data_IF_345994070438
#
_entry.id   IF_345994070438
#
_cell.length_a   1.000
_cell.length_b   1.000
_cell.length_c   1.000
_cell.angle_alpha   90.00
_cell.angle_beta   90.00
_cell.angle_gamma   90.00
#
_symmetry.space_group_name_H-M   'P 1'
#
loop_
_entity.id
_entity.type
_entity.pdbx_description
1 polymer ?
#
# COMPACT_ATOMS: atom_id res chain seq x y z
N UNK A 1 8.05 51.16 1.67
CA UNK A 1 7.59 49.94 0.65
C UNK A 1 6.34 49.25 2.14
N UNK A 2 5.09 50.16 1.87
CA UNK A 2 4.02 49.07 2.67
C UNK A 2 4.45 47.64 2.88
N UNK A 3 4.97 46.98 4.06
CA UNK A 3 4.24 45.87 4.11
C UNK A 3 3.00 46.13 4.78
N UNK A 4 1.66 45.99 3.14
CA UNK A 4 0.78 45.18 4.05
C UNK A 4 0.65 43.58 4.07
N UNK A 5 0.89 42.97 5.28
CA UNK A 5 0.67 42.07 5.69
C UNK A 5 -1.04 41.59 5.33
N UNK A 6 -1.57 41.07 5.01
CA UNK A 6 -2.74 40.08 5.15
C UNK A 6 -3.03 40.15 6.59
N UNK A 7 -4.22 40.25 6.70
CA UNK A 7 -4.65 40.30 8.36
C UNK A 7 -4.63 38.34 8.49
N UNK A 8 -3.65 37.87 9.07
CA UNK A 8 -3.55 36.44 9.41
C UNK A 8 -5.21 36.15 9.78
N UNK A 9 -6.09 34.82 8.27
CA UNK A 9 -7.02 34.39 8.66
C UNK A 9 -6.81 33.53 10.28
N UNK A 10 -7.75 33.98 11.56
CA UNK A 10 -7.67 33.18 12.54
C UNK A 10 -7.71 31.10 12.40
N UNK A 11 -6.85 30.92 12.94
CA UNK A 11 -6.73 28.96 12.66
C UNK A 11 -6.77 28.71 13.97
N UNK A 12 -7.68 27.70 14.16
CA UNK A 12 -7.07 26.42 14.73
C UNK A 12 -6.03 25.38 14.43
N UNK A 13 -4.84 24.89 16.18
CA UNK A 13 -3.88 23.86 16.17
C UNK A 13 -4.62 22.81 16.06
N UNK A 14 -4.00 22.07 15.24
CA UNK A 14 -4.82 20.69 15.04
C UNK A 14 -3.09 19.64 15.11
N UNK A 15 -3.35 19.30 16.41
CA UNK A 15 -1.63 19.12 17.14
C UNK A 15 -2.38 17.25 17.03
N UNK A 16 -1.82 16.10 16.21
CA UNK A 16 -2.29 14.62 16.08
C UNK A 16 -1.63 14.07 16.51
N UNK A 17 -1.49 12.92 17.02
CA UNK A 17 -0.97 11.84 17.64
C UNK A 17 -1.01 11.01 16.41
N UNK A 18 -0.84 10.15 16.09
CA UNK A 18 -0.83 8.93 14.53
C UNK A 18 -1.14 7.63 15.72
N UNK A 19 -2.39 7.26 15.24
CA UNK A 19 -3.07 6.39 16.31
C UNK A 19 -4.00 5.46 15.49
N UNK A 20 -4.64 4.45 16.12
CA UNK A 20 -5.99 3.51 15.66
C UNK A 20 -7.03 4.72 16.51
N UNK A 21 -7.79 5.12 15.44
CA UNK A 21 -8.99 6.40 15.86
C UNK A 21 -8.69 7.78 15.85
N UNK A 22 -7.44 8.30 15.59
CA UNK A 22 -7.09 9.38 15.30
C UNK A 22 -7.87 10.22 14.51
N UNK A 23 -8.81 9.62 12.98
CA UNK A 23 -9.40 10.24 12.60
C UNK A 23 -10.45 10.68 12.46
N UNK A 24 -10.79 9.51 13.54
CA UNK A 24 -12.51 9.85 14.28
C UNK A 24 -12.21 11.23 15.53
N UNK A 25 -11.35 11.15 15.96
CA UNK A 25 -11.25 12.36 17.08
C UNK A 25 -10.67 13.66 15.92
N UNK A 26 -10.58 13.64 15.25
CA UNK A 26 -9.70 14.10 14.75
C UNK A 26 -11.41 15.43 13.64
N UNK A 27 -12.08 14.42 13.11
CA UNK A 27 -13.38 14.90 12.70
C UNK A 27 -14.18 15.71 13.59
N UNK A 28 -14.27 14.80 14.95
CA UNK A 28 -14.98 15.89 16.31
C UNK A 28 -13.98 16.91 16.72
N UNK A 29 -13.25 17.43 16.17
CA UNK A 29 -12.49 18.55 16.56
C UNK A 29 -12.67 19.90 15.41
N UNK A 30 -12.74 19.00 13.96
CA UNK A 30 -12.72 19.79 12.61
C UNK A 30 -14.11 20.34 12.81
N UNK A 31 -15.23 19.08 13.26
CA UNK A 31 -16.80 19.42 13.13
C UNK A 31 -17.03 21.12 14.58
N UNK A 32 -16.68 20.87 15.71
CA UNK A 32 -16.68 21.55 16.79
C UNK A 32 -16.21 22.88 16.33
N UNK A 33 -14.88 23.01 15.55
CA UNK A 33 -14.29 24.27 15.12
C UNK A 33 -15.00 25.19 13.65
N UNK A 34 -15.58 23.90 13.05
CA UNK A 34 -16.51 24.74 11.45
C UNK A 34 -17.99 25.25 12.54
N UNK A 35 -18.45 24.85 13.64
CA UNK A 35 -19.90 25.16 14.17
C UNK A 35 -19.15 26.67 15.23
N UNK A 36 -17.81 26.56 15.42
CA UNK A 36 -17.40 27.91 16.18
C UNK A 36 -17.31 28.61 14.38
N UNK A 37 -17.04 28.63 13.67
CA UNK A 37 -16.99 29.67 12.57
C UNK A 37 -15.48 29.22 12.52
N UNK A 38 -14.55 28.72 12.31
CA UNK A 38 -13.13 28.10 11.47
C UNK A 38 -12.73 26.97 11.10
N UNK A 39 -12.58 27.74 9.38
CA UNK A 39 -12.17 26.90 8.69
C UNK A 39 -10.77 26.21 8.10
N UNK A 40 -9.64 26.92 8.78
CA UNK A 40 -8.31 27.15 8.73
C UNK A 40 -7.28 26.47 9.66
N UNK A 41 -7.02 25.36 9.41
CA UNK A 41 -6.31 24.75 10.64
C UNK A 41 -4.86 24.25 10.63
N UNK A 42 -4.03 24.57 11.39
CA UNK A 42 -2.63 24.46 11.56
C UNK A 42 -2.39 23.01 12.17
N UNK A 43 -1.94 22.07 11.16
CA UNK A 43 -1.81 20.79 11.75
C UNK A 43 -0.28 20.12 11.58
N UNK A 44 -0.38 19.71 12.64
CA UNK A 44 1.39 19.65 13.58
C UNK A 44 1.00 17.77 14.29
N UNK A 45 2.48 16.89 13.81
CA UNK A 45 2.71 15.75 14.87
C UNK A 45 2.81 16.07 16.15
N UNK A 46 2.45 15.16 17.33
CA UNK A 46 2.30 15.44 18.85
C UNK A 46 3.94 14.81 19.47
N UNK A 47 4.54 14.21 18.13
CA UNK A 47 5.92 13.04 18.85
C UNK A 47 6.54 13.68 17.57
N UNK A 48 7.69 12.98 17.70
CA UNK A 48 8.53 12.95 16.30
C UNK A 48 7.78 12.04 15.07
N UNK A 49 8.61 11.93 14.24
CA UNK A 49 8.22 11.64 13.17
C UNK A 49 7.80 9.52 12.95
N UNK A 50 8.37 9.01 14.31
CA UNK A 50 7.85 8.12 14.62
C UNK A 50 6.08 7.75 14.78
N UNK A 51 5.99 6.36 13.62
CA UNK A 51 4.42 6.30 14.29
C UNK A 51 3.32 6.46 12.71
N UNK A 52 4.59 6.95 11.66
CA UNK A 52 3.43 7.08 10.37
C UNK A 52 3.95 5.99 9.22
N UNK A 53 2.99 5.05 10.81
CA UNK A 53 2.42 3.39 9.52
C UNK A 53 0.95 3.84 8.56
N UNK A 54 1.03 2.70 7.60
CA UNK A 54 -0.23 3.37 7.02
C UNK A 54 -1.48 3.35 7.21
N UNK A 55 -1.40 2.34 8.55
CA UNK A 55 -3.12 2.14 8.79
C UNK A 55 -3.15 3.75 9.83
N UNK A 56 -2.39 4.33 10.61
CA UNK A 56 -2.43 5.38 11.15
C UNK A 56 -2.86 6.29 10.14
N UNK A 57 -2.02 6.56 9.13
CA UNK A 57 -1.97 7.55 8.09
C UNK A 57 -3.15 8.00 7.54
N UNK A 58 -3.25 6.78 6.38
CA UNK A 58 -4.26 6.88 5.52
C UNK A 58 -5.72 7.54 5.92
N UNK A 59 -6.30 7.25 7.33
CA UNK A 59 -7.63 7.71 7.61
C UNK A 59 -7.32 9.05 7.75
N UNK A 60 -6.36 9.72 8.38
CA UNK A 60 -5.93 11.08 8.46
C UNK A 60 -5.98 11.49 7.29
N UNK A 61 -5.37 11.44 6.29
CA UNK A 61 -5.14 12.00 4.83
C UNK A 61 -6.96 12.15 4.54
N UNK A 62 -7.01 10.87 4.35
CA UNK A 62 -8.80 10.84 3.78
C UNK A 62 -9.52 11.51 4.67
N UNK A 63 -9.59 12.17 5.75
CA UNK A 63 -10.41 12.68 6.50
C UNK A 63 -9.85 14.02 6.08
N UNK A 64 -8.84 14.33 6.55
CA UNK A 64 -7.80 15.82 5.91
C UNK A 64 -8.52 16.38 4.31
N UNK A 65 -8.49 15.69 3.65
CA UNK A 65 -8.93 15.73 2.08
C UNK A 65 -10.30 15.67 1.99
N UNK A 66 -11.48 15.08 2.88
CA UNK A 66 -12.81 15.13 2.55
C UNK A 66 -12.96 15.84 3.04
N UNK A 67 -12.83 16.83 4.27
CA UNK A 67 -12.69 18.71 4.69
C UNK A 67 -12.69 19.89 3.91
N UNK A 68 -11.51 18.88 3.37
CA UNK A 68 -11.23 20.28 2.47
C UNK A 68 -11.84 20.16 1.00
N UNK A 69 -12.10 19.19 0.53
CA UNK A 69 -13.28 19.10 -0.64
C UNK A 69 -14.85 19.47 -0.41
N UNK A 70 -15.63 19.20 0.62
CA UNK A 70 -16.73 18.89 0.92
C UNK A 70 -17.20 20.39 2.20
N UNK A 71 -16.37 21.08 2.55
CA UNK A 71 -16.33 21.69 3.63
C UNK A 71 -15.93 22.90 3.46
N UNK A 72 -14.50 22.81 2.46
CA UNK A 72 -14.04 24.59 2.29
C UNK A 72 -12.79 24.33 3.46
N UNK A 73 -12.52 23.45 4.26
CA UNK A 73 -11.41 23.45 5.23
C UNK A 73 -9.91 23.73 4.70
N UNK A 74 -9.19 24.86 4.96
CA UNK A 74 -7.65 24.97 4.81
C UNK A 74 -6.76 24.18 5.76
N UNK A 75 -5.86 23.38 5.45
CA UNK A 75 -5.20 22.48 6.08
C UNK A 75 -3.56 23.02 6.01
N UNK A 76 -2.98 24.21 6.98
CA UNK A 76 -1.89 24.59 7.08
C UNK A 76 -0.45 23.87 7.29
N UNK A 77 0.89 23.48 7.10
CA UNK A 77 1.86 23.15 7.66
C UNK A 77 2.24 23.34 8.98
N UNK A 78 2.73 22.71 9.75
CA UNK A 78 3.91 23.10 10.88
C UNK A 78 5.26 22.99 11.08
N UNK A 79 5.58 22.87 11.96
CA UNK A 79 7.15 22.73 11.80
C UNK A 79 7.10 21.36 11.61
N UNK A 80 6.32 19.98 11.98
CA UNK A 80 6.82 18.87 11.97
C UNK A 80 5.78 18.52 10.35
N UNK A 81 4.94 18.88 9.68
CA UNK A 81 4.46 18.84 8.44
C UNK A 81 4.91 20.32 7.43
N UNK A 82 5.97 20.61 7.69
CA UNK A 82 6.34 21.21 6.67
C UNK A 82 6.97 20.85 5.53
N UNK A 83 7.57 21.57 3.83
CA UNK A 83 8.20 21.19 3.15
C UNK A 83 9.62 20.67 4.03
N UNK A 84 10.05 19.18 3.15
CA UNK A 84 11.20 19.09 3.87
C UNK A 84 11.24 17.89 5.28
N UNK A 85 9.96 17.99 5.61
CA UNK A 85 10.04 16.76 7.05
C UNK A 85 9.29 15.42 6.10
N UNK A 86 9.46 14.46 6.70
CA UNK A 86 9.00 13.30 6.87
C UNK A 86 7.56 12.68 5.89
N UNK A 87 6.72 13.71 7.05
CA UNK A 87 5.33 13.53 6.96
C UNK A 87 4.87 14.12 6.05
N UNK A 88 5.83 15.21 5.24
CA UNK A 88 5.89 15.85 3.92
C UNK A 88 6.07 14.64 2.90
N UNK A 89 6.98 14.66 2.72
CA UNK A 89 7.44 13.53 2.04
C UNK A 89 6.30 12.26 1.71
N UNK A 90 6.04 12.08 2.73
CA UNK A 90 5.01 10.92 2.50
C UNK A 90 3.63 11.43 1.92
N UNK A 91 3.28 12.49 1.68
CA UNK A 91 2.17 13.38 1.70
C UNK A 91 0.92 13.27 2.64
N UNK A 92 1.36 13.68 3.61
CA UNK A 92 -0.14 14.12 4.63
C UNK A 92 -1.09 14.85 4.60
N UNK A 93 -1.03 16.01 4.38
CA UNK A 93 -1.49 17.32 3.71
C UNK A 93 -1.76 17.32 2.58
N UNK A 94 -1.19 16.88 1.23
CA UNK A 94 -0.74 16.71 -0.10
C UNK A 94 -0.90 14.97 -0.22
N UNK A 95 -1.87 14.20 -0.20
CA UNK A 95 -1.97 13.14 -1.02
C UNK A 95 -1.53 12.72 -2.52
N UNK A 96 -0.49 11.96 -3.22
CA UNK A 96 -0.33 11.99 -4.38
C UNK A 96 -1.47 11.54 -5.32
N UNK A 97 -1.50 12.05 -6.56
CA UNK A 97 -2.49 11.91 -7.27
C UNK A 97 -2.40 11.73 -9.02
N UNK A 98 -1.20 12.12 -9.39
CA UNK A 98 -0.42 12.06 -10.78
C UNK A 98 0.95 11.06 -10.28
N UNK A 99 1.04 9.42 -10.30
CA UNK A 99 1.24 8.00 -11.03
C UNK A 99 2.51 8.63 -11.83
N UNK A 100 2.40 9.18 -12.69
CA UNK A 100 3.04 9.84 -14.34
C UNK A 100 4.18 10.82 -13.70
N UNK A 101 4.08 11.54 -12.71
CA UNK A 101 4.87 12.80 -12.00
C UNK A 101 5.82 12.90 -11.13
N UNK A 102 6.03 11.14 -11.16
CA UNK A 102 6.98 10.62 -10.13
C UNK A 102 7.70 8.85 -10.67
N UNK A 103 8.53 9.31 -10.45
CA UNK A 103 9.86 7.93 -10.95
C UNK A 103 8.70 6.65 -10.10
N UNK A 104 8.92 5.43 -11.22
CA UNK A 104 8.33 4.03 -10.98
C UNK A 104 8.68 3.54 -9.83
N UNK A 105 9.95 4.28 -9.28
CA UNK A 105 10.34 3.58 -8.46
C UNK A 105 10.84 3.93 -6.89
N UNK A 106 9.32 5.42 -7.24
CA UNK A 106 9.56 6.01 -5.63
C UNK A 106 8.08 6.00 -5.75
N UNK A 107 7.47 4.92 -5.19
CA UNK A 107 5.87 4.46 -4.79
C UNK A 107 5.75 4.28 -3.36
N UNK A 108 6.81 4.03 -2.87
CA UNK A 108 6.96 3.42 -1.43
C UNK A 108 7.22 4.97 -0.20
N UNK A 109 6.23 4.49 0.86
CA UNK A 109 6.42 5.90 2.03
C UNK A 109 5.65 7.26 1.49
N UNK A 110 4.83 6.63 0.55
CA UNK A 110 4.23 7.78 0.05
C UNK A 110 2.53 7.68 0.13
N UNK A 111 1.60 8.53 0.41
CA UNK A 111 -0.09 8.56 0.58
C UNK A 111 -0.50 8.53 -1.12
N UNK A 112 -0.90 7.53 -1.64
CA UNK A 112 -1.35 7.34 -3.14
C UNK A 112 -3.24 7.99 -2.57
N UNK A 113 -3.42 8.64 -3.57
CA UNK A 113 -5.06 8.69 -3.36
C UNK A 113 -5.35 8.50 -4.63
N UNK A 114 -6.19 7.48 -5.13
CA UNK A 114 -6.22 7.06 -6.47
C UNK A 114 -7.96 6.70 -6.78
N UNK A 115 -7.99 6.91 -8.30
CA UNK A 115 -9.50 6.84 -8.32
C UNK A 115 -9.32 5.89 -9.79
N UNK A 116 -10.47 5.10 -10.77
CA UNK A 116 -10.65 4.41 -11.66
C UNK A 116 -9.37 4.71 -12.92
N UNK A 117 -9.14 6.09 -13.02
CA UNK A 117 -8.04 5.96 -13.56
C UNK A 117 -6.68 5.96 -13.70
N UNK A 118 -6.42 5.98 -12.17
CA UNK A 118 -4.99 5.93 -11.81
C UNK A 118 -4.91 4.61 -11.16
N UNK A 119 -5.87 4.00 -10.75
CA UNK A 119 -5.58 2.67 -9.98
C UNK A 119 -4.42 1.75 -10.38
N UNK A 120 -4.77 1.13 -11.52
CA UNK A 120 -3.32 0.27 -12.34
C UNK A 120 -1.69 1.10 -12.14
N UNK A 121 -1.64 2.04 -12.55
CA UNK A 121 -0.50 3.14 -12.07
C UNK A 121 -0.14 3.00 -10.87
N UNK A 122 -1.10 3.68 -10.04
CA UNK A 122 -0.19 3.31 -8.80
C UNK A 122 -0.26 2.41 -8.00
N UNK A 123 -1.06 0.85 -8.49
CA UNK A 123 -0.38 -0.43 -7.84
C UNK A 123 0.76 -1.12 -8.71
N UNK A 124 0.88 -1.02 -9.95
CA UNK A 124 2.25 -1.48 -10.34
C UNK A 124 3.44 -0.42 -9.80
N UNK A 125 2.93 0.99 -9.45
CA UNK A 125 4.23 1.75 -9.38
C UNK A 125 4.83 0.75 -7.51
N UNK A 126 3.69 0.25 -7.07
CA UNK A 126 3.80 -0.07 -5.59
C UNK A 126 4.74 -1.20 -5.75
N UNK A 127 4.21 -2.08 -6.70
CA UNK A 127 4.94 -3.36 -6.96
C UNK A 127 6.35 -3.34 -7.48
N UNK A 128 6.37 -2.47 -8.74
CA UNK A 128 7.66 -2.33 -8.59
C UNK A 128 8.95 -1.64 -8.08
N UNK A 129 8.23 -0.86 -7.05
CA UNK A 129 8.96 -0.52 -5.95
C UNK A 129 9.42 -1.39 -5.12
N UNK A 130 8.47 -2.01 -4.51
CA UNK A 130 8.68 -3.31 -3.81
C UNK A 130 9.87 -4.08 -4.40
N UNK A 131 9.33 -4.32 -5.86
CA UNK A 131 10.94 -5.25 -6.30
C UNK A 131 11.74 -5.04 -6.09
N UNK A 132 12.16 -3.64 -6.45
CA UNK A 132 13.69 -3.27 -6.15
C UNK A 132 13.87 -2.65 -5.12
N UNK A 133 13.26 -2.20 -4.07
CA UNK A 133 13.48 -2.03 -2.62
C UNK A 133 13.75 -2.95 -1.58
N UNK A 134 13.69 -4.41 -1.73
CA UNK A 134 13.65 -5.14 -0.93
C UNK A 134 13.34 -6.93 -1.30
N UNK A 135 14.38 -7.55 -1.09
CA UNK A 135 14.28 -8.92 -1.47
C UNK A 135 13.15 -9.59 -1.45
N UNK A 136 12.68 -10.60 -1.82
CA UNK A 136 11.07 -11.02 -1.26
C UNK A 136 11.17 -12.88 -1.72
N UNK A 137 10.90 -13.61 -0.75
CA UNK A 137 10.67 -14.63 -0.47
C UNK A 137 9.72 -15.32 -1.90
N UNK A 138 10.23 -16.74 -2.52
CA UNK A 138 9.22 -17.07 -3.57
C UNK A 138 7.48 -16.74 -3.69
N UNK A 139 7.26 -16.27 -4.61
CA UNK A 139 5.39 -16.10 -4.78
C UNK A 139 5.09 -14.72 -4.06
N UNK A 140 5.82 -14.30 -3.13
CA UNK A 140 5.17 -13.50 -2.22
C UNK A 140 4.98 -12.05 -2.84
N UNK A 141 5.48 -11.78 -3.86
CA UNK A 141 5.24 -10.01 -4.55
C UNK A 141 4.11 -10.50 -5.44
N UNK A 142 4.22 -11.45 -5.75
CA UNK A 142 3.17 -11.77 -7.19
C UNK A 142 1.33 -11.78 -5.85
N UNK A 143 1.95 -12.72 -4.85
CA UNK A 143 0.49 -12.72 -3.54
C UNK A 143 0.06 -11.35 -3.01
N UNK A 144 1.43 -10.00 -2.85
CA UNK A 144 1.04 -8.42 -2.34
C UNK A 144 0.33 -8.18 -3.83
N UNK A 145 0.88 -8.39 -5.04
CA UNK A 145 -0.17 -7.36 -6.27
C UNK A 145 -1.19 -8.32 -6.53
N UNK A 146 -1.76 -9.36 -6.21
CA UNK A 146 -2.80 -10.16 -6.07
C UNK A 146 -3.97 -9.22 -4.76
N UNK A 147 -3.85 -8.93 -4.05
CA UNK A 147 -4.62 -8.51 -2.47
C UNK A 147 -4.60 -7.36 -2.58
N UNK A 148 -3.41 -6.71 -3.40
CA UNK A 148 -3.17 -5.37 -3.24
C UNK A 148 -4.66 -4.75 -4.51
N UNK A 149 -4.49 -5.74 -5.59
CA UNK A 149 -5.18 -5.66 -6.87
C UNK A 149 -6.90 -5.98 -6.56
N UNK A 150 -6.84 -6.55 -5.32
CA UNK A 150 -8.56 -7.10 -4.99
C UNK A 150 -8.80 -6.22 -4.17
N UNK A 151 -8.29 -5.33 -2.93
CA UNK A 151 -8.52 -4.59 -1.95
C UNK A 151 -8.55 -3.37 -2.61
N UNK A 152 -7.91 -2.81 -3.34
CA UNK A 152 -8.05 -1.88 -3.86
C UNK A 152 -9.48 -1.49 -5.05
N UNK A 153 -9.63 -2.68 -5.96
CA UNK A 153 -10.67 -2.39 -6.59
C UNK A 153 -11.92 -2.47 -6.27
N UNK A 154 -11.97 -3.33 -4.32
CA UNK A 154 -12.92 -3.37 -4.38
C UNK A 154 -13.46 -1.80 -3.74
N UNK A 155 -12.81 -1.09 -3.05
CA UNK A 155 -12.99 0.38 -3.19
C UNK A 155 -13.41 0.90 -3.96
N UNK A 156 -13.27 0.75 -5.46
CA UNK A 156 -13.76 1.30 -6.52
C UNK A 156 -15.24 1.17 -7.17
N UNK A 157 -15.45 -0.03 -6.50
CA UNK A 157 -16.86 -1.06 -6.79
C UNK A 157 -18.06 -0.75 -5.89
N UNK A 158 -17.11 -1.15 -4.53
CA UNK A 158 -17.83 -1.06 -3.75
C UNK A 158 -18.01 0.03 -2.35
N UNK A 159 -17.49 0.97 -2.09
CA UNK A 159 -17.19 2.26 -1.57
C UNK A 159 -18.66 2.85 -1.98
N UNK A 160 -19.32 2.94 -2.90
CA UNK A 160 -20.63 3.87 -3.31
C UNK A 160 -21.98 3.38 -3.67
N UNK A 161 -22.95 4.11 -3.24
CA UNK A 161 -24.45 3.58 -3.36
C UNK A 161 -24.54 3.99 -4.95
N UNK A 162 -23.97 5.06 -5.57
CA UNK A 162 -24.33 5.44 -6.78
C UNK A 162 -23.67 5.26 -7.95
N UNK A 163 -23.79 4.53 -8.78
CA UNK A 163 -22.81 3.65 -10.19
C UNK A 163 -22.05 5.15 -10.88
N UNK A 164 -22.84 6.30 -10.67
CA UNK A 164 -21.80 7.70 -11.08
C UNK A 164 -20.81 8.54 -10.18
N UNK A 165 -20.85 8.26 -9.15
CA UNK A 165 -20.28 9.18 -7.93
C UNK A 165 -18.53 8.95 -8.12
N UNK A 166 -18.24 9.80 -8.06
CA UNK A 166 -16.79 9.30 -8.21
C UNK A 166 -15.72 9.20 -6.57
N UNK A 167 -15.05 7.63 -7.00
CA UNK A 167 -14.87 7.27 -6.16
C UNK A 167 -13.59 7.05 -5.69
N UNK A 168 -13.10 7.65 -4.62
CA UNK A 168 -11.51 7.79 -4.79
C UNK A 168 -11.40 6.46 -3.36
N UNK A 169 -9.85 6.30 -3.58
CA UNK A 169 -9.00 4.96 -2.38
C UNK A 169 -7.76 6.09 -2.19
N UNK A 170 -7.80 5.42 -0.89
CA UNK A 170 -5.96 6.03 -0.31
C UNK A 170 -5.38 4.26 -0.32
N UNK A 171 -4.45 4.94 -0.56
CA UNK A 171 -3.16 3.53 -0.42
C UNK A 171 -1.71 4.07 0.32
N UNK A 172 -0.70 3.26 0.81
CA UNK A 172 0.07 3.38 1.47
C UNK A 172 1.07 1.73 1.77
N UNK A 173 2.31 1.70 1.55
CA UNK A 173 2.81 0.64 1.11
C UNK A 173 4.45 1.29 2.07
N UNK A 174 4.55 0.42 2.77
CA UNK A 174 5.99 0.31 3.63
C UNK A 174 7.06 -0.51 3.99
N UNK A 175 8.30 -0.76 3.79
CA UNK A 175 9.02 -1.57 3.80
C UNK A 175 10.04 -1.55 5.43
N UNK A 176 9.65 -2.43 5.82
CA UNK A 176 10.65 -2.22 7.71
C UNK A 176 11.72 -2.96 7.89
N UNK A 177 12.88 -2.59 7.34
CA UNK A 177 13.71 -3.31 7.31
C UNK A 177 13.83 -3.77 8.54
N UNK A 178 13.79 -3.22 9.62
CA UNK A 178 14.52 -3.70 10.87
C UNK A 178 13.58 -4.83 11.72
N UNK A 179 12.71 -5.44 11.15
CA UNK A 179 11.83 -6.09 11.32
C UNK A 179 11.27 -7.24 10.23
N UNK A 180 12.05 -6.85 8.66
CA UNK A 180 11.46 -7.87 7.59
C UNK A 180 10.36 -8.11 7.16
N UNK A 181 9.31 -6.51 7.22
CA UNK A 181 8.08 -6.91 7.17
C UNK A 181 7.99 -5.75 5.89
N UNK A 182 6.73 -5.93 4.57
CA UNK A 182 6.18 -5.22 4.01
C UNK A 182 4.72 -4.89 4.80
N UNK A 183 3.97 -3.92 4.86
CA UNK A 183 2.59 -3.25 5.80
C UNK A 183 2.25 -2.32 4.50
N UNK A 184 1.28 -3.09 4.00
CA UNK A 184 0.16 -1.86 3.08
C UNK A 184 -0.87 -2.15 3.85
N UNK A 185 -2.26 -0.74 3.66
CA UNK A 185 -2.96 -0.47 3.83
C UNK A 185 -3.59 0.22 2.69
N UNK A 186 -5.09 0.17 2.78
CA UNK A 186 -5.96 0.83 1.75
C UNK A 186 -7.04 1.09 2.82
N UNK A 187 -7.42 2.08 2.05
CA UNK A 187 -8.46 3.12 3.21
C UNK A 187 -9.47 4.03 2.12
N UNK A 188 -11.04 3.58 1.93
CA UNK A 188 -11.66 4.53 1.95
C UNK A 188 -12.72 5.23 2.62
N UNK A 189 -13.14 6.38 2.71
CA UNK A 189 -14.24 7.27 3.31
C UNK A 189 -15.81 6.86 2.58
N UNK A 190 -16.16 5.59 2.49
CA UNK A 190 -16.89 4.89 1.36
C UNK A 190 -18.68 4.43 2.22
N UNK A 191 -19.13 3.52 1.86
CA UNK A 191 -20.42 3.04 2.91
C UNK A 191 -19.98 1.78 3.80
N UNK A 192 -18.77 1.35 3.87
CA UNK A 192 -18.53 0.50 4.10
C UNK A 192 -18.77 -1.00 4.43
N UNK A 193 -18.08 -1.78 5.07
CA UNK A 193 -18.55 -3.50 4.54
C UNK A 193 -19.82 -3.72 4.79
N UNK A 194 -20.22 -3.53 5.92
CA UNK A 194 -21.75 -3.80 5.90
C UNK A 194 -22.84 -3.21 5.15
N UNK A 195 -22.82 -1.82 4.55
CA UNK A 195 -23.80 -1.73 3.78
C UNK A 195 -23.18 -1.88 2.21
N UNK A 196 -22.13 -1.60 1.51
CA UNK A 196 -21.47 -2.95 0.80
C UNK A 196 -22.37 -4.57 0.33
N UNK A 197 -22.37 -5.22 1.87
CA UNK A 197 -23.02 -6.55 1.96
C UNK A 197 -24.40 -6.38 1.56
N UNK A 198 -24.79 -5.25 1.97
CA UNK A 198 -26.19 -5.31 1.91
C UNK A 198 -26.95 -4.62 0.96
N UNK A 199 -26.06 -4.05 0.33
CA UNK A 199 -26.48 -3.74 -1.36
C UNK A 199 -26.11 -4.75 -2.27
N UNK A 200 -25.89 -5.90 -1.87
CA UNK A 200 -25.91 -7.31 -2.81
C UNK A 200 -26.40 -8.11 -2.09
N UNK A 201 -27.45 -7.80 -1.12
CA UNK A 201 -28.49 -8.11 -0.61
C UNK A 201 -28.07 -9.85 0.69
N UNK A 202 -26.92 -9.60 0.99
CA UNK A 202 -26.10 -10.32 2.15
C UNK A 202 -26.74 -10.09 3.43
N UNK A 203 -27.49 -11.19 4.22
CA UNK A 203 -27.46 -10.92 5.27
C UNK A 203 -27.21 -11.16 6.43
N UNK A 204 -27.24 -10.47 7.48
CA UNK A 204 -26.22 -10.79 8.76
C UNK A 204 -27.00 -9.32 9.96
N UNK A 205 -26.67 -10.22 11.08
CA UNK A 205 -26.94 -9.71 12.31
C UNK A 205 -26.57 -8.50 12.47
N UNK A 206 -24.52 -9.01 12.70
CA UNK A 206 -24.10 -7.09 12.84
C UNK A 206 -22.79 -7.14 12.15
N UNK A 207 -22.50 -6.02 12.48
CA UNK A 207 -21.00 -5.98 11.95
C UNK A 207 -19.76 -6.98 11.95
N UNK A 208 -19.52 -7.73 12.68
CA UNK A 208 -19.17 -8.45 13.28
C UNK A 208 -19.00 -9.22 12.20
N UNK A 209 -20.26 -10.29 12.50
CA UNK A 209 -20.80 -11.26 11.22
C UNK A 209 -20.52 -10.80 9.23
N UNK A 210 -20.84 -9.60 9.24
CA UNK A 210 -20.26 -9.00 8.12
C UNK A 210 -18.89 -8.83 7.76
N UNK A 211 -17.92 -8.70 8.48
CA UNK A 211 -16.77 -8.51 8.11
C UNK A 211 -16.18 -10.61 8.20
N UNK A 212 -16.48 -11.39 9.00
CA UNK A 212 -16.60 -12.32 8.94
C UNK A 212 -16.70 -12.99 7.57
N UNK A 213 -18.31 -12.54 6.70
CA UNK A 213 -18.58 -12.78 5.92
C UNK A 213 -17.63 -12.41 4.29
N UNK A 214 -17.79 -11.22 4.74
CA UNK A 214 -16.47 -10.47 3.64
C UNK A 214 -15.35 -11.94 3.49
N UNK A 215 -15.34 -12.09 4.46
CA UNK A 215 -13.43 -13.06 4.74
C UNK A 215 -14.10 -14.21 4.12
N UNK A 216 -14.92 -14.67 3.87
CA UNK A 216 -15.77 -15.80 3.32
C UNK A 216 -15.46 -16.51 1.61
N UNK A 217 -14.83 -17.48 1.38
CA UNK A 217 -15.04 -17.85 0.05
C UNK A 217 -16.23 -17.95 -0.30
N UNK A 218 -16.72 -16.63 -1.72
CA UNK A 218 -17.58 -16.88 -2.27
C UNK A 218 -18.73 -15.91 -1.96
N UNK A 219 -18.99 -14.88 -1.33
CA UNK A 219 -19.36 -14.17 -0.82
C UNK A 219 -19.71 -13.20 -1.50
N UNK A 220 -18.50 -12.34 -2.27
CA UNK A 220 -18.62 -11.36 -3.56
C UNK A 220 -19.34 -11.71 -4.54
N UNK A 221 -20.55 -11.81 -5.07
CA UNK A 221 -21.05 -12.09 -6.14
C UNK A 221 -21.03 -13.47 -6.78
N UNK A 222 -22.13 -14.18 -6.92
CA UNK A 222 -22.03 -15.61 -7.99
C UNK A 222 -22.02 -15.71 -9.16
N UNK A 223 -21.15 -14.35 -9.88
CA UNK A 223 -20.29 -14.61 -11.39
C UNK A 223 -18.81 -14.39 -11.69
N UNK A 224 -18.99 -15.37 -10.79
CA UNK A 224 -17.30 -15.74 -10.88
C UNK A 224 -16.30 -14.95 -10.83
N UNK A 225 -15.94 -13.36 -10.24
CA UNK A 225 -15.03 -12.38 -10.70
C UNK A 225 -14.37 -12.29 -9.36
N UNK A 226 -15.09 -12.60 -8.33
CA UNK A 226 -14.52 -11.90 -6.77
C UNK A 226 -14.51 -12.52 -5.66
N UNK A 227 -12.97 -13.00 -5.66
CA UNK A 227 -12.44 -13.75 -4.03
C UNK A 227 -12.15 -12.79 -3.09
N UNK A 228 -11.83 -11.03 -3.44
CA UNK A 228 -11.98 -10.37 -2.71
C UNK A 228 -11.54 -10.44 -1.44
N UNK A 229 -12.01 -10.34 -0.52
CA UNK A 229 -11.15 -9.94 1.10
C UNK A 229 -10.48 -11.64 1.84
N UNK A 230 -11.41 -12.68 0.74
CA UNK A 230 -11.04 -13.52 1.06
C UNK A 230 -10.14 -14.42 0.88
N UNK A 231 -9.48 -13.85 -0.50
CA UNK A 231 -8.30 -14.09 -1.03
C UNK A 231 -6.78 -13.49 -0.45
N UNK A 232 -6.42 -12.46 -0.47
CA UNK A 232 -6.02 -11.39 0.86
C UNK A 232 -5.85 -11.97 2.34
N UNK A 233 -7.09 -12.83 2.81
CA UNK A 233 -7.00 -13.34 4.02
C UNK A 233 -6.24 -14.67 3.75
N UNK A 234 -6.20 -15.29 2.96
CA UNK A 234 -5.88 -16.76 2.27
C UNK A 234 -4.00 -16.30 2.11
N UNK A 235 -4.10 -15.17 0.93
CA UNK A 235 -2.19 -14.46 0.89
C UNK A 235 -1.92 -14.32 2.55
N UNK A 236 -2.82 -13.55 2.98
CA UNK A 236 -1.81 -13.75 4.94
C UNK A 236 -1.83 -14.67 5.57
N UNK A 237 -2.51 -16.05 5.31
CA UNK A 237 -2.58 -17.13 6.34
C UNK A 237 -1.29 -17.72 5.77
N UNK A 238 -0.93 -17.51 4.18
CA UNK A 238 0.48 -18.59 3.77
C UNK A 238 1.58 -18.24 4.32
N UNK A 239 1.42 -16.56 3.95
CA UNK A 239 2.93 -15.80 4.58
C UNK A 239 3.28 -15.81 6.13
N UNK A 240 1.80 -16.34 6.95
CA UNK A 240 2.35 -16.17 8.20
C UNK A 240 1.99 -14.47 8.98
N UNK A 241 1.37 -13.64 8.18
CA UNK A 241 1.30 -12.93 8.02
C UNK A 241 0.38 -11.78 9.30
N UNK A 242 -0.08 -10.65 9.35
CA UNK A 242 -1.41 -9.99 10.16
C UNK A 242 -2.48 -9.21 9.36
N UNK A 243 -3.62 -10.21 9.82
CA UNK A 243 -4.49 -8.69 8.50
C UNK A 243 -5.24 -7.69 9.48
N UNK A 244 -5.37 -6.80 9.28
CA UNK A 244 -6.36 -5.91 10.39
C UNK A 244 -7.63 -5.16 9.68
N UNK A 245 -8.74 -5.18 9.57
CA UNK A 245 -9.83 -4.82 8.69
C UNK A 245 -10.49 -3.81 10.01
N UNK A 246 -10.96 -2.87 9.45
CA UNK A 246 -11.69 -1.73 10.20
C UNK A 246 -12.71 -1.19 9.39
N UNK A 247 -14.12 -1.47 9.84
CA UNK A 247 -15.32 -1.07 9.31
C UNK A 247 -16.69 -0.66 10.44
N UNK A 248 -17.17 0.42 10.39
CA UNK A 248 -18.38 0.59 10.91
C UNK A 248 -18.30 0.55 12.51
N UNK A 249 -17.00 1.02 12.85
CA UNK A 249 -16.65 0.86 14.46
C UNK A 249 -16.09 -0.57 14.85
N UNK A 250 -16.38 -1.13 13.73
CA UNK A 250 -15.86 -2.62 14.54
C UNK A 250 -14.64 -3.09 13.87
N UNK A 251 -13.44 -3.48 14.44
CA UNK A 251 -12.20 -3.75 13.80
C UNK A 251 -12.09 -5.34 14.34
N UNK A 252 -11.64 -5.98 13.11
CA UNK A 252 -11.14 -7.29 12.58
C UNK A 252 -9.78 -7.45 13.09
N UNK A 253 -8.95 -8.33 13.41
CA UNK A 253 -7.17 -8.60 13.64
C UNK A 253 -7.10 -9.96 13.80
N UNK A 254 -6.41 -10.42 12.83
CA UNK A 254 -5.78 -11.68 12.59
C UNK A 254 -4.30 -11.82 12.68
N UNK A 255 -3.60 -12.53 13.22
CA UNK A 255 -2.28 -12.07 13.63
C UNK A 255 -1.78 -13.87 13.53
N UNK A 256 -0.09 -13.89 13.22
CA UNK A 256 0.14 -15.34 13.17
C UNK A 256 1.54 -14.96 14.07
N UNK A 257 1.88 -14.83 15.34
CA UNK A 257 2.74 -15.03 16.24
C UNK A 257 4.64 -15.44 15.76
N UNK A 258 4.73 -17.05 14.88
CA UNK A 258 5.26 -17.22 14.27
C UNK A 258 4.94 -18.29 13.07
N UNK A 259 6.45 -18.00 12.42
CA UNK A 259 5.98 -19.45 11.09
C UNK A 259 5.88 -20.85 11.52
N UNK A 260 4.25 -21.09 11.36
CA UNK A 260 3.43 -22.53 11.21
C UNK A 260 3.10 -22.09 12.92
N UNK A 261 2.88 -20.74 13.68
CA UNK A 261 1.54 -20.93 14.34
C UNK A 261 0.14 -20.46 13.72
N UNK A 262 -0.71 -21.13 14.46
CA UNK A 262 -2.36 -20.93 14.30
C UNK A 262 -2.42 -19.07 14.42
N UNK A 263 -3.40 -18.89 13.73
CA UNK A 263 -3.70 -17.56 13.91
C UNK A 263 -4.52 -16.74 15.13
N UNK A 264 -4.38 -15.96 15.66
CA UNK A 264 -5.11 -15.31 16.95
C UNK A 264 -6.03 -14.55 16.17
N UNK A 265 -7.34 -14.67 16.24
CA UNK A 265 -8.87 -13.54 16.01
C UNK A 265 -8.90 -13.42 16.69
N UNK A 266 -9.06 -11.69 16.60
CA UNK A 266 -9.52 -10.90 17.68
C UNK A 266 -10.65 -9.67 16.64
N UNK A 267 -11.59 -9.69 18.18
CA UNK A 267 -12.66 -8.46 17.68
C UNK A 267 -12.33 -6.95 18.45
N UNK A 268 -12.25 -5.90 18.41
CA UNK A 268 -12.20 -4.84 19.45
C UNK A 268 -13.20 -3.65 18.77
N UNK A 269 -13.79 -2.82 19.31
CA UNK A 269 -14.67 -1.59 19.28
C UNK A 269 -13.81 -0.76 18.70
N UNK A 270 -13.65 -0.15 17.42
CA UNK A 270 -13.12 1.48 17.65
C UNK A 270 -13.61 2.33 18.14
N UNK A 271 -12.91 3.35 19.13
CA UNK A 271 -13.13 4.31 19.54
C UNK A 271 -13.20 5.23 18.65
N UNK A 272 -14.51 6.16 19.03
CA UNK A 272 -14.58 7.23 17.97
C UNK A 272 -14.76 6.91 16.34
N UNK A 273 -15.46 5.95 15.62
CA UNK A 273 -15.00 5.30 14.87
C UNK A 273 -15.62 6.27 13.51
N UNK A 274 -15.27 6.75 12.30
CA UNK A 274 -15.87 6.61 11.41
C UNK A 274 -16.68 6.12 10.82
N UNK A 275 -17.65 6.40 10.70
CA UNK A 275 -19.01 5.62 10.04
C UNK A 275 -18.71 5.46 8.36
N UNK A 276 -19.04 4.18 7.59
CA UNK A 276 -19.12 4.24 6.33
C UNK A 276 -17.36 4.05 5.69
N UNK A 277 -16.58 4.40 6.55
CA UNK A 277 -15.13 3.91 6.00
C UNK A 277 -14.76 2.49 6.21
N UNK A 278 -13.99 2.28 5.48
CA UNK A 278 -13.08 0.95 5.80
C UNK A 278 -12.26 1.16 5.79
N UNK A 279 -10.87 0.45 6.42
CA UNK A 279 -9.64 0.09 6.47
C UNK A 279 -9.23 -1.35 6.21
N UNK A 280 -8.35 -1.60 5.21
CA UNK A 280 -7.60 -3.21 5.56
C UNK A 280 -6.21 -2.71 5.41
N UNK A 281 -5.50 -2.99 6.07
CA UNK A 281 -4.25 -2.99 6.40
C UNK A 281 -3.79 -4.75 6.86
N UNK A 282 -2.35 -5.16 6.23
CA UNK A 282 -1.83 -6.21 5.78
C UNK A 282 -0.63 -6.33 5.70
N UNK A 283 0.45 -6.79 6.92
CA UNK A 283 1.64 -7.24 7.15
C UNK A 283 2.25 -8.42 6.25
N UNK A 284 2.80 -8.42 5.84
CA UNK A 284 3.99 -9.89 5.43
C UNK A 284 5.68 -10.19 5.77
N UNK A 285 5.93 -10.85 6.22
CA UNK A 285 7.23 -11.35 6.18
C UNK A 285 8.09 -11.06 5.33
N UNK A 286 9.25 -10.31 4.83
CA UNK A 286 9.77 -10.51 3.75
C UNK A 286 10.33 -11.97 3.15
N UNK A 287 10.39 -12.87 4.21
CA UNK A 287 11.11 -14.21 3.83
C UNK A 287 10.16 -15.37 3.92
N UNK A 288 8.44 -14.96 4.00
CA UNK A 288 7.69 -15.88 3.99
C UNK A 288 7.55 -16.57 2.75
N UNK A 289 7.99 -16.99 2.07
CA UNK A 289 7.63 -18.20 0.42
C UNK A 289 6.20 -18.20 1.02
N UNK A 290 5.26 -18.21 -0.31
CA UNK A 290 3.97 -18.63 -0.31
C UNK A 290 3.69 -19.50 -2.34
N UNK A 291 2.78 -20.08 -2.02
CA UNK A 291 2.47 -21.10 -3.38
C UNK A 291 1.08 -19.97 -3.64
N UNK A 292 0.92 -19.68 -5.12
CA UNK A 292 0.26 -18.82 -5.00
C UNK A 292 -1.06 -20.29 -6.05
N UNK A 293 -0.22 -21.59 -6.93
CA UNK A 293 -0.82 -22.72 -6.72
C UNK A 293 -1.90 -22.97 -5.78
N UNK A 294 -0.93 -23.34 -4.59
CA UNK A 294 -1.74 -23.74 -3.27
C UNK A 294 -3.33 -22.95 -3.20
N UNK A 295 -3.37 -21.62 -3.42
CA UNK A 295 -4.22 -20.78 -3.16
C UNK A 295 -5.22 -20.85 -3.72
N UNK A 296 -4.75 -21.12 -5.11
CA UNK A 296 -5.85 -21.42 -5.80
C UNK A 296 -6.22 -22.21 -6.06
N UNK A 297 -6.13 -23.58 -5.64
CA UNK A 297 -6.55 -24.93 -5.72
C UNK A 297 -5.58 -25.43 -7.11
N UNK A 298 -5.00 -25.17 -7.66
CA UNK A 298 -4.23 -25.76 -8.72
C UNK A 298 -4.65 -24.45 -9.53
N UNK A 299 -5.28 -23.17 -9.72
CA UNK A 299 -5.19 -22.29 -10.66
C UNK A 299 -3.98 -21.20 -10.29
N UNK A 300 -3.16 -21.13 -10.56
CA UNK A 300 -2.17 -19.95 -10.27
C UNK A 300 -2.56 -19.12 -11.35
N UNK A 301 -2.96 -17.79 -11.17
CA UNK A 301 -3.08 -16.41 -12.00
C UNK A 301 -1.24 -16.39 -12.43
N UNK A 302 -1.69 -15.91 -14.03
CA UNK A 302 -0.57 -15.74 -14.90
C UNK A 302 0.18 -14.37 -14.57
N UNK A 303 1.61 -14.49 -14.24
CA UNK A 303 2.73 -13.23 -13.53
C UNK A 303 2.97 -12.60 -15.22
N UNK A 304 2.26 -11.64 -15.60
CA UNK A 304 2.71 -11.35 -16.40
C UNK A 304 3.87 -10.05 -16.58
N UNK A 305 4.30 -10.07 -15.40
CA UNK A 305 5.62 -9.41 -15.64
C UNK A 305 6.73 -10.32 -15.81
N UNK A 306 6.98 -11.89 -15.12
CA UNK A 306 7.80 -12.49 -15.57
C UNK A 306 7.43 -13.28 -17.02
N UNK A 307 6.15 -13.14 -17.42
CA UNK A 307 6.16 -13.51 -18.44
C UNK A 307 6.64 -12.61 -19.85
N UNK A 308 6.79 -11.23 -19.49
CA UNK A 308 7.10 -9.99 -20.19
C UNK A 308 8.94 -10.62 -20.16
N UNK A 309 9.81 -10.92 -19.53
CA UNK A 309 10.63 -11.16 -19.08
C UNK A 309 11.25 -12.97 -19.56
N UNK A 310 10.73 -13.30 -19.82
CA UNK A 310 11.19 -14.80 -20.45
C UNK A 310 11.36 -14.44 -21.95
N UNK A 311 12.98 -15.43 -21.43
CA UNK A 311 13.58 -15.44 -22.94
C UNK A 311 13.04 -16.29 -23.64
N UNK A 312 12.05 -16.88 -23.79
CA UNK A 312 11.31 -18.16 -24.22
C UNK A 312 10.13 -18.79 -24.46
N UNK A 313 9.35 -19.45 -25.18
CA UNK A 313 8.48 -20.17 -24.74
C UNK A 313 7.63 -20.91 -23.65
N UNK A 314 8.99 -21.71 -23.04
CA UNK A 314 8.97 -22.27 -21.69
C UNK A 314 9.12 -21.63 -20.59
N UNK A 315 9.12 -20.54 -20.62
CA UNK A 315 9.02 -19.46 -19.44
C UNK A 315 10.33 -19.81 -18.50
N UNK A 316 11.01 -20.39 -18.66
CA UNK A 316 12.23 -21.09 -17.16
C UNK A 316 12.95 -20.43 -16.75
N UNK A 317 13.46 -19.61 -18.06
CA UNK A 317 14.66 -18.64 -17.91
C UNK A 317 14.06 -17.30 -18.20
N UNK A 318 14.57 -16.48 -17.58
CA UNK A 318 14.29 -14.30 -17.31
C UNK A 318 15.34 -13.96 -18.13
N UNK A 319 15.31 -12.73 -18.70
CA UNK A 319 16.25 -11.87 -19.16
C UNK A 319 16.06 -10.55 -18.27
N UNK A 320 17.04 -10.04 -17.62
CA UNK A 320 16.95 -8.85 -17.12
C UNK A 320 17.68 -7.81 -18.19
N UNK A 321 17.09 -7.08 -18.55
CA UNK A 321 17.74 -6.01 -19.34
C UNK A 321 17.68 -4.72 -18.48
N UNK A 322 19.03 -4.46 -18.08
CA UNK A 322 19.41 -3.34 -17.74
C UNK A 322 19.00 -2.01 -18.55
N UNK A 323 19.06 -1.71 -19.33
CA UNK A 323 18.99 -0.13 -20.09
C UNK A 323 17.63 -0.35 -20.23
N UNK A 324 16.00 -1.37 -19.94
CA UNK A 324 14.86 -0.72 -19.79
C UNK A 324 14.62 -0.77 -18.33
N UNK A 325 15.25 -1.38 -17.54
CA UNK A 325 14.71 -1.33 -16.18
C UNK A 325 15.76 -0.33 -15.02
N UNK A 326 16.78 0.02 -15.31
CA UNK A 326 17.69 1.27 -14.82
C UNK A 326 17.39 2.62 -15.27
N UNK A 327 17.40 3.39 -13.75
CA UNK A 327 17.15 4.95 -14.10
C UNK A 327 18.57 5.50 -14.23
N UNK A 328 19.83 4.67 -14.35
CA UNK A 328 21.00 5.41 -14.50
C UNK A 328 21.85 4.16 -13.70
N UNK A 329 23.28 4.42 -14.37
CA UNK A 329 24.33 3.21 -14.44
C UNK A 329 25.28 4.53 -13.67
N UNK A 330 25.39 5.19 -13.02
CA UNK A 330 26.49 5.60 -12.55
C UNK A 330 26.33 5.87 -11.04
N UNK A 331 25.48 5.16 -10.27
CA UNK A 331 25.56 5.59 -8.81
C UNK A 331 25.30 4.09 -8.14
N UNK A 332 25.74 4.02 -6.81
CA UNK A 332 25.73 3.17 -5.88
C UNK A 332 24.01 2.79 -5.74
N UNK A 333 23.02 3.86 -5.93
CA UNK A 333 21.96 3.78 -5.49
C UNK A 333 21.06 3.00 -6.57
N UNK A 334 20.92 3.27 -7.81
CA UNK A 334 20.97 2.58 -9.02
C UNK A 334 21.40 1.22 -8.96
N UNK A 335 22.46 0.93 -8.71
CA UNK A 335 23.24 -0.23 -8.65
C UNK A 335 22.33 -1.15 -7.74
N UNK A 336 22.13 -0.30 -6.72
CA UNK A 336 21.57 -1.61 -5.74
C UNK A 336 20.00 -2.06 -5.70
N UNK A 337 19.15 -1.23 -6.55
CA UNK A 337 17.92 -1.80 -6.92
C UNK A 337 18.12 -2.44 -8.03
N UNK A 338 18.86 -2.60 -9.06
CA UNK A 338 19.39 -3.40 -9.87
C UNK A 338 19.81 -4.80 -9.54
N UNK A 339 20.50 -4.79 -8.44
CA UNK A 339 20.92 -6.03 -7.19
C UNK A 339 19.67 -6.86 -6.74
N UNK A 340 18.53 -5.63 -6.32
CA UNK A 340 17.55 -6.09 -5.58
C UNK A 340 16.48 -6.93 -6.80
N UNK A 341 16.41 -6.14 -8.11
CA UNK A 341 15.86 -6.80 -8.67
C UNK A 341 16.18 -8.17 -9.33
N UNK A 342 17.12 -7.93 -9.45
CA UNK A 342 17.95 -9.39 -10.05
C UNK A 342 17.54 -10.69 -8.65
N UNK A 343 17.69 -10.51 -8.10
CA UNK A 343 17.52 -11.11 -6.81
C UNK A 343 16.45 -11.78 -6.70
N UNK A 344 15.50 -11.32 -6.48
CA UNK A 344 13.91 -11.22 -6.48
C UNK A 344 13.90 -12.21 -7.89
N UNK A 345 14.27 -11.64 -9.40
CA UNK A 345 13.65 -12.33 -10.72
C UNK A 345 14.31 -13.51 -10.60
N UNK A 346 15.39 -13.88 -9.62
CA UNK A 346 16.27 -14.96 -9.53
C UNK A 346 15.44 -15.80 -8.27
N UNK A 347 14.58 -15.34 -7.61
CA UNK A 347 13.91 -15.63 -6.81
C UNK A 347 12.49 -16.53 -7.55
N UNK A 348 12.32 -16.36 -8.96
CA UNK A 348 10.87 -16.38 -9.40
C UNK A 348 11.47 -17.47 -10.61
N UNK A 349 12.70 -17.58 -11.22
CA UNK A 349 13.06 -18.22 -12.38
C UNK A 349 13.09 -19.89 -11.98
N UNK A 350 13.22 -20.43 -12.87
CA UNK A 350 13.36 -21.69 -13.04
C UNK A 350 14.17 -22.90 -12.99
N UNK A 351 15.24 -21.72 -14.15
CA UNK A 351 16.58 -21.86 -15.03
C UNK A 351 17.36 -20.99 -14.03
N UNK A 352 17.43 -20.09 -15.23
CA UNK A 352 18.54 -19.01 -15.51
C UNK A 352 17.97 -17.64 -15.29
N UNK A 353 18.58 -16.38 -14.90
CA UNK A 353 18.66 -15.17 -15.21
C UNK A 353 19.94 -14.75 -16.07
N UNK A 354 19.47 -13.60 -16.94
CA UNK A 354 20.00 -13.58 -18.06
C UNK A 354 20.55 -11.69 -17.46
N UNK A 355 21.72 -11.38 -17.14
CA UNK A 355 21.96 -10.22 -17.25
C UNK A 355 22.17 -9.50 -18.38
N UNK A 356 21.78 -8.90 -19.36
CA UNK A 356 21.72 -8.56 -20.44
C UNK A 356 22.16 -6.84 -20.77
N UNK A 357 23.30 -6.58 -20.79
CA UNK A 357 23.71 -4.89 -20.83
C UNK A 357 23.92 -4.47 -22.40
N UNK A 358 23.00 -4.90 -23.61
CA UNK A 358 22.55 -4.54 -24.73
C UNK A 358 21.75 -3.18 -24.30
N UNK A 359 22.38 -2.27 -24.75
CA UNK A 359 22.35 -0.84 -25.28
C UNK A 359 22.67 0.05 -23.59
N UNK A 360 23.64 -0.78 -23.21
CA UNK A 360 24.31 0.10 -21.75
C UNK A 360 25.40 0.64 -22.27
N UNK A 361 25.32 2.01 -22.65
CA UNK A 361 26.77 2.85 -23.13
C UNK A 361 28.25 2.33 -22.33
N UNK A 362 27.70 2.71 -20.83
CA UNK A 362 28.80 2.57 -20.01
C UNK A 362 28.43 2.28 -18.24
N UNK A 363 29.16 1.55 -17.52
CA UNK A 363 28.53 1.53 -16.14
C UNK A 363 29.60 1.93 -15.49
N UNK A 364 29.66 3.08 -14.46
CA UNK A 364 30.42 3.56 -13.90
C UNK A 364 31.46 1.86 -12.56
N UNK A 365 32.21 1.97 -12.04
CA UNK A 365 32.95 1.28 -11.30
C UNK A 365 32.33 0.97 -9.87
N UNK A 366 31.65 2.28 -9.34
CA UNK A 366 30.88 2.31 -8.07
C UNK A 366 29.77 1.22 -8.94
N UNK A 367 28.89 1.56 -9.64
CA UNK A 367 28.06 0.79 -10.16
C UNK A 367 28.34 -1.30 -10.27
N UNK A 368 29.44 -1.20 -11.25
CA UNK A 368 29.66 -2.75 -11.21
C UNK A 368 29.98 -3.32 -10.00
N UNK A 369 30.87 -2.42 -8.82
CA UNK A 369 30.86 -3.05 -7.76
C UNK A 369 29.42 -3.62 -6.34
N UNK A 370 28.93 -2.23 -6.67
CA UNK A 370 27.37 -2.35 -5.66
C UNK A 370 26.40 -3.50 -6.42
N UNK A 371 26.58 -3.43 -7.83
CA UNK A 371 25.83 -5.03 -8.67
C UNK A 371 26.36 -5.93 -8.49
N UNK A 372 27.32 -5.68 -10.07
CA UNK A 372 27.82 -6.85 -9.75
C UNK A 372 28.24 -7.96 -9.03
N UNK A 373 29.42 -7.59 -7.83
CA UNK A 373 30.54 -7.90 -6.96
C UNK A 373 29.63 -8.21 -5.93
N UNK A 374 28.55 -7.30 -5.41
CA UNK A 374 27.77 -7.79 -4.15
C UNK A 374 26.68 -8.77 -4.99
N UNK A 375 26.10 -8.75 -5.95
CA UNK A 375 25.08 -9.84 -6.58
C UNK A 375 26.07 -11.60 -6.28
N UNK A 376 27.56 -10.94 -6.70
CA UNK A 376 28.62 -12.68 -6.98
C UNK A 376 28.74 -12.64 -5.30
N UNK A 377 28.67 -11.91 -4.56
CA UNK A 377 29.18 -12.25 -3.42
C UNK A 377 28.03 -13.19 -2.15
N UNK A 378 26.52 -12.23 -2.93
CA UNK A 378 25.69 -12.91 -1.60
C UNK A 378 24.97 -14.19 -2.76
N UNK A 379 24.85 -14.41 -3.84
CA UNK A 379 24.80 -15.99 -4.83
C UNK A 379 25.54 -16.95 -4.78
N UNK A 380 27.02 -16.41 -4.68
CA UNK A 380 28.10 -17.34 -4.55
C UNK A 380 28.61 -17.35 -6.15
N UNK A 381 29.67 -17.82 -6.53
CA UNK A 381 30.53 -17.52 -8.12
C UNK A 381 29.73 -18.78 -8.47
N UNK A 382 29.53 -19.79 -8.56
CA UNK A 382 29.48 -20.92 -8.87
C UNK A 382 27.89 -21.12 -9.59
N UNK A 383 26.77 -19.91 -8.59
CA UNK A 383 25.59 -19.76 -8.96
C UNK A 383 25.18 -18.96 -9.72
N UNK A 384 26.15 -17.81 -9.76
CA UNK A 384 26.50 -16.52 -10.43
C UNK A 384 27.10 -16.72 -12.04
N UNK A 385 26.95 -17.95 -12.34
CA UNK A 385 27.89 -18.39 -13.57
C UNK A 385 26.86 -19.32 -14.19
#
# INVERSE_FOLDING_TARGET
MNNTSEPQKPYIVLNIKPSRGSAGYLRKKIEAAIDAGFYNFKVGLETDENGLYPNRVLPIVATLSSYSTNRGCTFLPSKSTRKGTYADALGLLKPYRDPNGIDSTSFLDKVWRFDRNTHFDVVSGIIDSLRKTTVLAPGLLHGIEYGLNEISDNVLVHSTKMQNEHVEGYVMAQVHHQSNKVAIAVYDDGIGIPNSLRSGGVTFADTKEAIQLALSKGVTDGNGAGNGLWLLDSIVDAAFGSLDIQSDGIGYRKVHKHKGSDATIAFRNVNTPVVGSTLVDFQVSTSSSISMSDIFEGNSPVNLWKESHETDPSGRSLRLRLADESSGFGSRYDAAKMRCLALNMASDADDKVYLDFADVPFISLSFADEFINKLMREVGLVTFI
#
